data_IF_426909977009
#
_entry.id   IF_426909977009
#
_cell.length_a   1.000
_cell.length_b   1.000
_cell.length_c   1.000
_cell.angle_alpha   90.00
_cell.angle_beta   90.00
_cell.angle_gamma   90.00
#
_symmetry.space_group_name_H-M   'P 1'
#
loop_
_entity.id
_entity.type
_entity.pdbx_description
1 polymer ?
#
# COMPACT_ATOMS: atom_id res chain seq x y z
N UNK A 1 22.41 -1.60 -12.20
CA UNK A 1 21.69 -1.54 -10.83
C UNK A 1 20.62 -1.35 -10.15
N UNK A 2 19.98 -1.70 -9.11
CA UNK A 2 18.97 -2.06 -8.73
C UNK A 2 18.77 -0.42 -8.00
N UNK A 3 17.33 -1.20 -7.47
CA UNK A 3 16.66 0.16 -6.51
C UNK A 3 17.31 -0.07 -5.27
N UNK A 4 17.71 -1.65 -4.88
CA UNK A 4 18.19 -2.20 -3.39
C UNK A 4 19.56 -1.41 -3.77
N UNK A 5 20.33 -1.58 -4.71
CA UNK A 5 21.62 -1.08 -4.45
C UNK A 5 21.76 0.71 -4.74
N UNK A 6 20.92 1.13 -5.53
CA UNK A 6 20.76 2.71 -5.09
C UNK A 6 20.31 3.06 -3.65
N UNK A 7 19.77 2.36 -3.34
CA UNK A 7 19.16 2.51 -1.91
C UNK A 7 20.75 2.71 -0.86
N UNK A 8 21.71 1.84 -1.29
CA UNK A 8 22.53 1.36 -0.54
C UNK A 8 22.63 -0.22 0.56
N UNK A 9 21.38 -1.01 0.02
CA UNK A 9 21.32 -2.23 0.29
C UNK A 9 20.46 -2.43 1.55
N UNK A 10 21.31 -3.53 2.58
CA UNK A 10 20.19 -3.87 3.36
C UNK A 10 19.76 -3.34 4.42
N UNK A 11 20.88 -2.51 4.85
CA UNK A 11 20.98 -1.73 6.39
C UNK A 11 19.77 -0.27 6.10
N UNK A 12 19.90 0.52 5.13
CA UNK A 12 19.42 1.39 4.78
C UNK A 12 17.68 0.69 4.66
N UNK A 13 17.57 -0.43 3.91
CA UNK A 13 16.22 -1.05 3.63
C UNK A 13 15.78 -1.40 4.90
N UNK A 14 16.25 -1.94 5.56
CA UNK A 14 15.85 -2.34 7.43
C UNK A 14 15.70 -1.30 7.84
N UNK A 15 16.00 -0.20 7.96
CA UNK A 15 16.09 1.10 8.57
C UNK A 15 14.38 1.48 8.28
N UNK A 16 14.43 1.65 7.21
CA UNK A 16 13.14 2.43 6.40
C UNK A 16 11.91 1.62 6.75
N UNK A 17 11.97 0.09 6.66
CA UNK A 17 10.81 -0.80 6.96
C UNK A 17 10.67 -1.02 8.58
N UNK A 18 11.82 -0.63 9.10
CA UNK A 18 11.28 -0.61 10.83
C UNK A 18 10.35 0.73 11.06
N UNK A 19 11.22 1.80 10.95
CA UNK A 19 10.50 2.92 10.99
C UNK A 19 9.04 3.17 10.21
N UNK A 20 8.75 2.82 9.40
CA UNK A 20 7.40 2.61 8.56
C UNK A 20 6.44 1.59 8.95
N UNK A 21 6.83 0.39 9.53
CA UNK A 21 6.15 -0.38 10.12
C UNK A 21 5.65 -0.09 11.76
N UNK A 22 6.41 0.72 12.41
CA UNK A 22 6.38 1.33 13.77
C UNK A 22 5.37 2.63 13.82
N UNK A 23 5.51 3.59 12.31
CA UNK A 23 4.87 4.10 11.87
C UNK A 23 3.20 3.92 12.01
N UNK A 24 2.71 2.87 10.90
CA UNK A 24 1.64 1.95 10.50
C UNK A 24 0.75 1.30 12.08
N UNK A 25 1.72 0.78 13.09
CA UNK A 25 1.09 0.76 14.14
C UNK A 25 0.41 1.38 14.76
N UNK A 26 1.11 2.58 14.49
CA UNK A 26 1.27 3.55 15.55
C UNK A 26 -0.01 4.97 15.21
N UNK A 27 -0.35 4.74 14.08
CA UNK A 27 -1.30 5.13 13.26
C UNK A 27 -2.89 5.40 13.72
N UNK A 28 -3.79 6.08 14.27
CA UNK A 28 -4.70 6.14 14.56
C UNK A 28 -6.24 5.62 13.49
N UNK A 29 -5.61 5.69 12.24
CA UNK A 29 -6.24 5.45 11.22
C UNK A 29 -6.47 4.07 10.95
N UNK A 30 -5.23 3.34 11.26
CA UNK A 30 -4.51 2.49 10.32
C UNK A 30 -4.17 0.79 11.34
N UNK A 31 -3.81 1.54 12.81
CA UNK A 31 -3.08 0.95 13.92
C UNK A 31 -3.78 -0.48 14.11
N UNK A 32 -5.38 -0.13 14.74
CA UNK A 32 -6.50 -0.55 14.90
C UNK A 32 -6.60 -2.11 14.35
N UNK A 33 -6.31 -1.87 12.67
CA UNK A 33 -6.17 -3.03 11.58
C UNK A 33 -5.21 -3.88 12.38
N UNK A 34 -4.01 -4.16 12.75
CA UNK A 34 -2.83 -4.46 13.08
C UNK A 34 -2.55 -5.37 14.99
N UNK A 35 -3.62 -4.99 15.83
CA UNK A 35 -3.92 -5.32 16.91
C UNK A 35 -3.49 -6.40 17.32
N UNK A 36 -3.87 -7.58 16.13
CA UNK A 36 -3.53 -9.02 16.57
C UNK A 36 -2.22 -9.41 15.86
N UNK A 37 -1.82 -8.62 15.11
CA UNK A 37 -0.43 -8.78 14.67
C UNK A 37 0.50 -9.31 15.15
N UNK A 38 1.71 -10.23 15.20
CA UNK A 38 3.25 -9.53 15.41
C UNK A 38 3.49 -8.54 14.28
N UNK A 39 4.29 -7.77 15.44
CA UNK A 39 4.94 -6.24 14.72
C UNK A 39 6.27 -6.38 13.97
N UNK A 40 7.06 -7.62 14.66
CA UNK A 40 8.21 -8.23 13.94
C UNK A 40 7.67 -9.07 12.71
N UNK A 41 6.74 -10.06 13.05
CA UNK A 41 6.36 -10.53 11.68
C UNK A 41 5.64 -9.62 10.96
N UNK A 42 5.39 -8.87 10.78
CA UNK A 42 4.95 -7.63 9.52
C UNK A 42 6.04 -7.05 8.94
N UNK A 43 7.07 -6.75 10.11
CA UNK A 43 8.38 -6.16 9.71
C UNK A 43 9.10 -7.27 9.23
N UNK A 44 9.42 -7.95 9.05
CA UNK A 44 9.72 -9.19 8.11
C UNK A 44 9.08 -9.58 6.70
N UNK A 45 8.10 -9.57 6.80
CA UNK A 45 7.21 -9.36 5.58
C UNK A 45 7.02 -8.32 4.83
N UNK A 46 7.25 -7.66 5.15
CA UNK A 46 7.22 -5.97 4.54
C UNK A 46 8.80 -6.29 3.97
N UNK A 47 9.73 -6.34 4.61
CA UNK A 47 11.11 -6.26 4.31
C UNK A 47 11.26 -7.01 3.25
N UNK A 48 10.87 -8.33 2.62
CA UNK A 48 11.13 -9.62 2.18
C UNK A 48 10.16 -8.69 0.55
N UNK A 49 9.19 -8.23 0.67
CA UNK A 49 8.39 -8.25 -0.23
C UNK A 49 9.22 -7.20 -0.81
N UNK A 50 9.34 -6.03 -0.04
CA UNK A 50 10.26 -4.75 -0.40
C UNK A 50 11.36 -5.10 -1.06
N UNK A 51 11.94 -5.61 -0.42
CA UNK A 51 13.42 -6.42 -0.97
C UNK A 51 13.74 -6.95 -2.13
N UNK A 52 12.52 -7.81 -2.47
CA UNK A 52 12.51 -8.61 -3.65
C UNK A 52 11.95 -7.68 -4.85
N UNK A 53 11.12 -6.75 -4.85
CA UNK A 53 10.69 -5.89 -5.80
C UNK A 53 11.79 -4.71 -5.95
N UNK A 54 12.27 -4.68 -4.98
CA UNK A 54 13.83 -3.28 -5.25
C UNK A 54 15.01 -3.83 -5.96
N UNK A 55 14.83 -5.80 -6.73
CA UNK A 55 16.01 -6.19 -7.12
C UNK A 55 17.16 -6.90 -6.04
N UNK A 56 16.83 -7.15 -4.61
CA UNK A 56 17.75 -7.39 -4.17
C UNK A 56 17.27 -9.26 -4.01
N UNK A 57 18.09 -9.92 -3.72
CA UNK A 57 18.20 -11.94 -4.05
C UNK A 57 17.44 -12.31 -2.85
N UNK A 58 16.24 -11.35 -2.64
CA UNK A 58 15.62 -12.29 -1.20
C UNK A 58 14.44 -12.68 -1.84
N UNK A 59 13.70 -13.93 -1.84
CA UNK A 59 12.22 -14.15 -1.77
C UNK A 59 11.26 -13.78 -1.05
N UNK A 60 9.93 -13.42 -1.06
CA UNK A 60 9.24 -13.03 -0.11
C UNK A 60 8.44 -14.28 -0.04
N UNK A 61 8.73 -14.86 1.54
CA UNK A 61 7.98 -16.08 2.18
C UNK A 61 6.78 -16.27 2.23
N UNK A 62 5.55 -15.36 2.75
CA UNK A 62 4.68 -14.79 2.74
C UNK A 62 3.53 -15.20 2.14
N UNK A 63 2.36 -15.29 2.35
CA UNK A 63 1.43 -15.08 1.99
C UNK A 63 1.12 -14.67 0.53
N UNK A 64 0.42 -15.12 -0.72
CA UNK A 64 -0.18 -14.22 -1.63
C UNK A 64 -1.37 -12.99 -0.46
N UNK A 65 -0.68 -11.46 -1.06
CA UNK A 65 -1.74 -10.31 -0.71
C UNK A 65 -3.09 -10.51 -0.49
N UNK A 66 -3.64 -11.42 -1.73
CA UNK A 66 -5.29 -11.94 -1.60
C UNK A 66 -5.31 -12.35 -0.45
N UNK A 67 -4.62 -13.42 0.01
CA UNK A 67 -4.79 -14.58 0.96
C UNK A 67 -4.44 -13.64 2.12
N UNK A 68 -3.39 -12.80 2.20
CA UNK A 68 -2.96 -12.28 3.63
C UNK A 68 -4.00 -11.22 4.15
N UNK A 69 -5.03 -10.50 3.18
CA UNK A 69 -5.62 -9.46 3.67
C UNK A 69 -7.24 -9.57 3.52
N UNK A 70 -7.82 -10.81 2.83
CA UNK A 70 -8.86 -10.91 2.53
C UNK A 70 -10.12 -11.28 3.42
N UNK A 71 -9.32 -11.19 5.21
CA UNK A 71 -10.20 -11.60 6.13
C UNK A 71 -10.30 -10.23 7.11
N UNK A 72 -9.68 -8.94 6.41
CA UNK A 72 -9.63 -7.87 7.03
C UNK A 72 -10.68 -6.73 6.83
N UNK A 73 -11.50 -5.81 7.27
CA UNK A 73 -11.92 -5.09 6.20
C UNK A 73 -11.14 -4.05 5.85
N UNK A 74 -10.19 -3.53 5.07
CA UNK A 74 -9.46 -2.88 4.06
C UNK A 74 -10.33 -1.80 3.52
N UNK A 75 -10.47 -1.03 3.79
CA UNK A 75 -11.24 -0.26 2.12
C UNK A 75 -10.09 0.98 1.76
N UNK A 76 -11.00 1.72 0.55
CA UNK A 76 -9.74 2.49 -0.04
C UNK A 76 -8.97 3.63 0.91
N UNK A 77 -9.43 3.96 1.82
CA UNK A 77 -9.18 5.16 2.59
C UNK A 77 -7.97 4.33 3.78
N UNK A 78 -8.04 3.08 4.21
CA UNK A 78 -7.03 2.28 4.85
C UNK A 78 -5.61 2.47 4.16
N UNK A 79 -6.04 2.00 2.89
CA UNK A 79 -4.94 1.64 1.79
C UNK A 79 -3.92 3.39 1.46
N UNK A 80 -5.04 3.59 1.28
CA UNK A 80 -4.42 5.34 1.09
C UNK A 80 -3.80 6.05 1.82
N UNK A 81 -3.99 5.88 3.54
CA UNK A 81 -3.16 5.98 4.84
C UNK A 81 -1.80 5.64 4.74
N UNK A 82 -2.25 4.19 4.50
CA UNK A 82 -0.68 3.11 4.64
C UNK A 82 0.13 4.01 3.88
N UNK A 83 -0.35 3.76 2.38
CA UNK A 83 0.25 4.49 1.27
C UNK A 83 1.06 6.17 1.50
N UNK A 84 0.33 7.04 2.09
CA UNK A 84 1.29 8.00 2.82
C UNK A 84 2.52 8.07 3.60
N UNK A 85 1.88 6.98 4.56
CA UNK A 85 2.71 6.88 5.70
C UNK A 85 4.09 6.28 4.96
N UNK A 86 4.22 5.48 4.09
CA UNK A 86 5.22 4.73 3.05
C UNK A 86 6.04 5.91 2.98
N UNK A 87 5.11 7.36 1.89
CA UNK A 87 5.57 7.97 0.97
C UNK A 87 6.55 8.94 2.12
N UNK A 88 5.92 8.83 2.99
CA UNK A 88 6.53 10.59 3.92
C UNK A 88 7.60 9.59 4.47
N UNK A 89 7.78 8.27 4.98
CA UNK A 89 8.73 7.30 5.70
C UNK A 89 10.37 7.29 4.62
N UNK A 90 9.93 7.21 3.46
CA UNK A 90 10.62 7.10 1.93
C UNK A 90 11.03 8.46 2.19
N UNK A 91 10.69 9.79 2.13
CA UNK A 91 11.01 11.33 1.64
C UNK A 91 11.88 11.39 2.77
N UNK A 92 11.58 10.94 4.41
CA UNK A 92 12.36 11.20 5.08
C UNK A 92 13.81 10.64 5.43
N UNK A 93 13.79 9.06 4.96
CA UNK A 93 15.26 8.40 4.51
C UNK A 93 15.64 8.91 3.29
N UNK A 94 15.71 9.92 2.65
CA UNK A 94 16.23 10.76 1.53
C UNK A 94 16.52 9.79 0.24
N UNK A 95 15.56 9.00 0.10
CA UNK A 95 15.49 7.80 -0.83
C UNK A 95 15.22 8.64 -2.30
N UNK A 96 15.61 8.05 -3.10
CA UNK A 96 15.94 9.33 -4.42
C UNK A 96 13.78 8.86 -5.08
N UNK A 97 13.81 9.97 -5.55
CA UNK A 97 12.23 10.09 -6.16
C UNK A 97 12.03 9.28 -7.25
N UNK A 98 12.56 8.81 -7.97
CA UNK A 98 12.35 7.96 -8.56
C UNK A 98 12.03 6.18 -8.36
N UNK A 99 12.88 6.15 -7.64
CA UNK A 99 12.81 4.73 -6.14
C UNK A 99 11.37 5.41 -5.55
N UNK A 100 10.99 6.24 -4.88
CA UNK A 100 10.22 6.51 -4.09
C UNK A 100 8.65 6.22 -5.01
N UNK A 101 8.83 6.83 -6.63
CA UNK A 101 7.47 7.14 -7.39
C UNK A 101 7.66 5.01 -7.93
N UNK A 102 8.38 4.17 -7.80
CA UNK A 102 8.52 3.06 -8.62
C UNK A 102 7.82 1.97 -7.23
N UNK A 103 8.60 2.30 -6.19
CA UNK A 103 7.91 1.27 -4.94
C UNK A 103 6.47 1.89 -4.59
N UNK A 104 6.01 3.24 -5.09
CA UNK A 104 4.44 3.73 -3.98
C UNK A 104 3.48 2.71 -5.74
N UNK A 105 4.18 3.27 -7.08
CA UNK A 105 3.29 2.76 -8.03
C UNK A 105 3.38 0.79 -7.94
N UNK A 106 4.19 -0.07 -7.50
CA UNK A 106 3.87 -1.26 -6.93
C UNK A 106 2.93 -1.59 -5.94
N UNK A 107 2.50 -0.68 -4.95
CA UNK A 107 2.05 -0.74 -4.06
C UNK A 107 0.60 -0.57 -4.39
N UNK A 108 0.58 0.76 -5.49
CA UNK A 108 -1.00 1.07 -6.14
C UNK A 108 -1.26 0.10 -7.12
N UNK A 109 -0.80 -0.67 -7.59
CA UNK A 109 -0.75 -2.34 -8.31
C UNK A 109 -1.48 -3.43 -7.49
N UNK A 110 -1.41 -3.40 -6.20
CA UNK A 110 -1.79 -4.36 -4.96
C UNK A 110 -2.89 -3.90 -4.91
N UNK A 111 -3.45 -2.78 -5.17
CA UNK A 111 -4.71 -2.30 -3.89
C UNK A 111 -6.01 -3.26 -4.31
N UNK A 112 -6.25 -3.82 -5.58
CA UNK A 112 -6.92 -4.97 -5.59
C UNK A 112 -6.98 -6.24 -5.25
N UNK A 113 -6.16 -6.35 -5.04
CA UNK A 113 -5.54 -7.46 -3.99
C UNK A 113 -5.68 -7.35 -2.35
N UNK A 114 -6.04 -6.17 -1.99
CA UNK A 114 -5.83 -5.72 -0.36
C UNK A 114 -6.85 -5.06 0.11
N UNK A 115 -7.53 -4.34 -1.01
CA UNK A 115 -8.54 -3.73 -0.47
C UNK A 115 -10.19 -5.00 -0.36
N UNK A 116 -10.84 -4.98 0.08
CA UNK A 116 -12.56 -5.16 -0.18
C UNK A 116 -13.65 -4.55 -0.10
N UNK A 117 -12.98 -3.31 -0.92
CA UNK A 117 -14.15 -2.37 -1.73
C UNK A 117 -15.10 -3.25 -2.65
N UNK A 118 -16.13 -3.92 -2.38
CA UNK A 118 -16.62 -4.68 -3.21
C UNK A 118 -18.12 -3.41 -3.93
N UNK A 119 -17.63 -1.79 -3.48
CA UNK A 119 -18.55 -0.87 -3.95
C UNK A 119 -17.80 0.09 -4.62
N UNK A 120 -17.15 -0.35 -5.38
CA UNK A 120 -16.59 0.61 -7.05
C UNK A 120 -16.90 0.06 -8.08
N UNK A 121 -18.41 -0.56 -8.10
CA UNK A 121 -18.90 -0.47 -9.85
C UNK A 121 -19.95 0.41 -9.46
N UNK A 122 -19.69 2.01 -8.65
CA UNK A 122 -20.57 3.02 -9.37
C UNK A 122 -20.52 3.17 -10.60
N UNK A 123 -21.00 2.31 -11.17
CA UNK A 123 -21.19 2.98 -13.07
C UNK A 123 -22.18 4.30 -12.67
N UNK A 124 -21.41 5.36 -13.37
CA UNK A 124 -21.93 6.58 -13.15
C UNK A 124 -22.50 6.85 -14.22
N UNK A 125 -23.15 5.57 -14.88
CA UNK A 125 -24.17 6.04 -16.25
C UNK A 125 -25.39 6.00 -15.91
N UNK A 126 -25.91 5.96 -14.69
CA UNK A 126 -27.16 5.87 -13.80
C UNK A 126 -27.70 7.09 -13.49
N UNK A 127 -27.03 8.56 -13.96
CA UNK A 127 -27.62 9.56 -13.27
C UNK A 127 -27.20 10.48 -14.72
N UNK A 128 -27.36 10.21 -15.87
CA UNK A 128 -27.31 11.18 -17.31
C UNK A 128 -28.98 10.71 -17.69
N UNK A 129 -30.10 11.04 -16.99
CA UNK A 129 -31.30 10.52 -18.25
C UNK A 129 -32.53 11.47 -17.04
N UNK A 130 -32.66 12.79 -16.98
CA UNK A 130 -33.71 13.36 -16.65
C UNK A 130 -33.29 14.87 -16.60
N UNK A 131 -33.57 15.15 -17.85
CA UNK A 131 -34.31 16.42 -18.64
C UNK A 131 -33.97 16.48 -20.10
N UNK A 132 -35.11 17.03 -20.81
CA UNK A 132 -35.92 17.92 -20.77
C UNK A 132 -36.32 18.07 -21.67
N UNK A 133 -38.24 19.26 -21.90
CA UNK A 133 -38.50 19.13 -23.10
C UNK A 133 -40.27 18.42 -22.89
N UNK A 134 -41.11 19.44 -22.58
CA UNK A 134 -42.15 20.39 -23.60
C UNK A 134 -42.49 19.72 -25.09
N UNK A 135 -43.99 20.33 -24.93
CA UNK A 135 -45.12 20.81 -24.44
C UNK A 135 -46.41 20.16 -25.32
N UNK A 136 -47.40 21.04 -25.67
CA UNK A 136 -49.03 20.90 -26.30
C UNK A 136 -49.56 19.95 -25.50
N UNK A 137 -50.66 20.23 -25.12
CA UNK A 137 -52.28 21.41 -25.69
C UNK A 137 -52.83 21.28 -24.55
#
# INVERSE_FOLDING_TARGET
>A
MTYFEELGGEAPLAAIIDEFVDRVFADTMIGFLFVRASKERVKRMEYEHAAAFLGAPVAYSGRAMADAHKRHPIMGGHFGRRRQILKTTLEKHGVPAHVIAAWLAHQDALREEVTSDLITQCNHEAAAGRSNGGDEE
#
